data_IF_326420426994
#
_entry.id   IF_326420426994
#
_cell.length_a   1.000
_cell.length_b   1.000
_cell.length_c   1.000
_cell.angle_alpha   90.00
_cell.angle_beta   90.00
_cell.angle_gamma   90.00
#
_symmetry.space_group_name_H-M   'P 1'
#
loop_
_entity.id
_entity.type
_entity.pdbx_description
1 polymer ?
#
# COMPACT_ATOMS: atom_id res chain seq x y z
N UNK A 1 18.77 -14.57 -9.51
CA UNK A 1 19.53 -14.83 -8.08
C UNK A 1 18.18 -14.76 -6.88
N UNK A 2 18.45 -16.18 -6.68
CA UNK A 2 16.77 -16.12 -5.53
C UNK A 2 17.44 -15.83 -4.24
N UNK A 3 17.37 -14.69 -3.46
CA UNK A 3 17.73 -14.23 -2.14
C UNK A 3 16.83 -14.55 -0.66
N UNK A 4 16.93 -14.63 0.86
CA UNK A 4 16.56 -14.72 1.03
C UNK A 4 16.15 -13.84 2.22
N UNK A 5 15.74 -12.40 1.44
CA UNK A 5 16.01 -10.74 2.14
C UNK A 5 14.47 -11.36 2.83
N UNK A 6 14.08 -11.32 4.13
CA UNK A 6 12.91 -10.77 5.12
C UNK A 6 12.41 -9.37 5.17
N UNK A 7 13.31 -7.99 5.10
CA UNK A 7 13.15 -7.13 5.96
C UNK A 7 14.25 -6.01 4.76
N UNK A 8 13.14 -4.91 4.79
CA UNK A 8 14.29 -3.78 3.91
C UNK A 8 14.60 -3.15 4.76
N UNK A 9 15.53 -2.70 5.49
CA UNK A 9 15.87 -1.75 6.28
C UNK A 9 16.18 -0.53 5.87
N UNK A 10 15.52 0.32 7.13
CA UNK A 10 15.45 1.86 6.96
C UNK A 10 16.01 2.74 6.19
N UNK A 11 17.76 2.18 6.58
CA UNK A 11 18.48 2.96 5.44
C UNK A 11 18.64 2.81 4.12
N UNK A 12 17.79 1.85 3.64
CA UNK A 12 17.27 2.06 1.97
C UNK A 12 16.79 3.75 1.83
N UNK A 13 16.14 4.24 2.02
CA UNK A 13 16.01 6.00 1.75
C UNK A 13 17.31 6.78 2.26
N UNK A 14 18.60 6.23 2.49
CA UNK A 14 19.72 6.92 2.22
C UNK A 14 20.36 7.20 1.17
N UNK A 15 19.98 6.19 0.17
CA UNK A 15 20.35 6.34 -1.35
C UNK A 15 19.47 7.14 -1.97
N UNK A 16 19.60 8.69 -1.77
CA UNK A 16 18.73 9.50 -2.74
C UNK A 16 19.15 9.38 -4.00
N UNK A 17 20.42 9.80 -4.72
CA UNK A 17 20.14 8.84 -5.97
C UNK A 17 19.59 7.56 -6.79
N UNK A 18 19.29 6.61 -6.28
CA UNK A 18 18.68 5.39 -6.44
C UNK A 18 17.57 5.99 -7.41
N UNK A 19 16.99 5.20 -8.64
CA UNK A 19 16.71 5.42 -9.48
C UNK A 19 15.50 3.92 -9.73
N UNK A 20 16.56 2.78 -9.77
CA UNK A 20 15.66 1.20 -9.80
C UNK A 20 16.01 0.41 -8.09
N UNK A 21 14.65 0.01 -7.68
CA UNK A 21 15.36 -0.90 -6.80
C UNK A 21 14.39 -2.22 -6.97
N UNK A 22 15.06 -3.11 -6.95
CA UNK A 22 14.20 -4.55 -7.19
C UNK A 22 14.84 -5.45 -5.80
N UNK A 23 13.55 -5.77 -5.29
CA UNK A 23 13.72 -7.55 -4.30
C UNK A 23 12.89 -8.46 -4.64
N UNK A 24 12.88 -8.69 -6.47
CA UNK A 24 12.24 -9.36 -7.10
C UNK A 24 12.84 -10.96 -6.29
N UNK A 25 11.55 -11.60 -6.13
CA UNK A 25 11.74 -13.16 -6.05
C UNK A 25 12.92 -13.13 -4.67
N UNK A 26 12.22 -12.65 -3.56
CA UNK A 26 12.54 -12.42 -2.02
C UNK A 26 11.49 -13.30 -1.19
N UNK A 27 12.20 -13.21 0.22
CA UNK A 27 10.57 -13.07 1.10
C UNK A 27 10.50 -12.33 2.11
N UNK A 28 10.39 -11.01 1.59
CA UNK A 28 10.05 -9.71 2.31
C UNK A 28 8.77 -9.83 2.51
N UNK A 29 8.71 -9.70 3.97
CA UNK A 29 7.49 -9.75 4.86
C UNK A 29 6.92 -8.00 5.58
N UNK A 30 8.36 -7.42 6.03
CA UNK A 30 8.36 -5.86 6.39
C UNK A 30 9.05 -5.25 5.71
N UNK A 31 8.42 -3.89 4.99
CA UNK A 31 8.69 -3.36 4.26
C UNK A 31 8.70 -1.47 5.23
N UNK A 32 9.91 -0.67 4.60
CA UNK A 32 9.74 -0.04 5.59
C UNK A 32 8.90 1.70 4.85
N UNK A 33 7.90 2.54 5.62
CA UNK A 33 7.39 3.43 5.27
C UNK A 33 7.98 4.60 3.97
N UNK A 34 9.53 4.78 5.21
CA UNK A 34 10.17 6.08 4.11
C UNK A 34 10.70 5.90 2.76
N UNK A 35 10.04 4.83 2.22
CA UNK A 35 10.75 4.65 1.10
C UNK A 35 10.23 5.74 0.20
N UNK A 36 9.14 6.22 0.46
CA UNK A 36 8.52 7.71 -0.53
C UNK A 36 9.79 8.92 -0.69
N UNK A 37 10.37 9.30 0.33
CA UNK A 37 10.91 10.21 0.48
C UNK A 37 12.06 10.10 -0.13
N UNK A 38 12.88 9.04 -1.25
CA UNK A 38 13.71 8.61 -2.04
C UNK A 38 12.98 9.26 -3.56
N UNK A 39 13.02 10.66 -3.71
CA UNK A 39 12.82 11.58 -4.75
C UNK A 39 13.03 11.13 -6.31
N UNK A 40 14.28 10.35 -6.48
CA UNK A 40 15.32 10.05 -8.10
C UNK A 40 14.27 8.49 -8.10
N UNK A 41 13.88 7.71 -7.22
CA UNK A 41 13.25 6.94 -7.08
C UNK A 41 12.02 6.67 -8.84
N UNK A 42 12.36 5.73 -9.46
CA UNK A 42 11.40 5.39 -10.77
C UNK A 42 11.17 3.96 -10.58
N UNK A 43 11.36 2.97 -10.34
CA UNK A 43 10.82 1.86 -10.20
C UNK A 43 11.09 1.24 -8.89
N UNK A 44 9.71 0.36 -8.57
CA UNK A 44 10.41 -0.43 -7.26
C UNK A 44 9.54 -1.76 -7.48
N UNK A 45 10.20 -2.71 -8.05
CA UNK A 45 9.99 -3.98 -8.26
C UNK A 45 9.80 -4.84 -6.57
N UNK A 46 8.66 -5.44 -6.27
CA UNK A 46 8.61 -6.38 -4.78
C UNK A 46 7.86 -7.24 -5.52
N UNK A 47 7.81 -7.82 -6.74
CA UNK A 47 7.28 -9.04 -6.84
C UNK A 47 7.88 -10.35 -6.34
N UNK A 48 6.89 -11.54 -6.74
CA UNK A 48 7.37 -12.50 -5.50
C UNK A 48 8.17 -12.73 -4.11
N UNK A 49 7.16 -11.96 -3.41
CA UNK A 49 7.53 -11.52 -1.95
C UNK A 49 6.08 -11.90 -0.84
N UNK A 50 6.51 -12.01 0.39
CA UNK A 50 5.44 -12.42 1.47
C UNK A 50 4.65 -11.83 2.16
N UNK A 51 4.65 -9.73 1.08
CA UNK A 51 4.32 -9.09 2.53
C UNK A 51 2.64 -9.08 2.42
N UNK A 52 2.09 -8.92 3.52
CA UNK A 52 0.71 -8.30 3.93
C UNK A 52 0.20 -7.41 3.19
N UNK A 53 1.07 -6.01 3.41
CA UNK A 53 0.21 -4.78 3.26
C UNK A 53 1.97 -4.23 2.30
N UNK A 54 1.54 -2.98 1.87
CA UNK A 54 2.45 -1.87 1.67
C UNK A 54 1.93 -0.46 2.43
N UNK A 55 2.79 0.26 2.76
CA UNK A 55 2.85 1.35 3.53
C UNK A 55 1.83 2.53 2.61
N UNK A 56 0.56 2.92 3.16
CA UNK A 56 0.18 3.88 2.50
C UNK A 56 0.64 5.11 1.89
N UNK A 57 1.86 5.74 2.53
CA UNK A 57 2.80 6.49 2.07
C UNK A 57 3.53 6.01 1.06
N UNK A 58 3.41 4.78 0.31
CA UNK A 58 3.66 4.66 -0.98
C UNK A 58 2.92 5.52 -2.04
N UNK A 59 1.29 5.96 -1.46
CA UNK A 59 0.90 7.01 -2.53
C UNK A 59 1.66 8.35 -2.74
N UNK A 60 2.37 8.74 -1.80
CA UNK A 60 3.65 9.65 -1.60
C UNK A 60 4.43 9.93 -2.50
N UNK A 61 4.77 8.36 -3.37
CA UNK A 61 5.87 8.64 -4.19
C UNK A 61 6.31 9.73 -4.75
N UNK A 62 7.23 10.56 -5.28
CA UNK A 62 7.40 11.58 -5.98
C UNK A 62 6.33 11.51 -7.87
N UNK A 63 5.70 12.47 -8.13
CA UNK A 63 5.29 12.44 -9.12
C UNK A 63 5.71 11.99 -10.55
N UNK A 64 7.19 12.14 -10.42
CA UNK A 64 8.09 11.18 -11.13
C UNK A 64 8.67 10.05 -11.04
N UNK A 65 8.34 8.99 -9.88
CA UNK A 65 7.99 7.68 -9.70
C UNK A 65 6.93 7.01 -10.90
N UNK A 66 7.31 5.91 -11.81
CA UNK A 66 6.71 5.43 -12.16
C UNK A 66 6.14 3.83 -12.34
N UNK A 67 6.69 2.87 -11.85
CA UNK A 67 6.45 1.60 -11.70
C UNK A 67 6.39 1.15 -10.08
N UNK A 68 5.40 0.66 -9.59
CA UNK A 68 5.46 -0.18 -8.39
C UNK A 68 4.73 -1.64 -9.03
N UNK A 69 5.63 -2.69 -8.89
CA UNK A 69 5.69 -3.75 -9.27
C UNK A 69 5.17 -4.71 -7.94
N UNK A 70 3.61 -5.46 -7.66
CA UNK A 70 3.47 -6.27 -6.94
C UNK A 70 3.07 -7.07 -6.91
N UNK A 71 3.18 -7.89 -8.44
CA UNK A 71 2.84 -8.91 -8.77
C UNK A 71 3.13 -10.11 -8.25
N UNK A 72 2.93 -11.49 -8.14
CA UNK A 72 2.68 -12.30 -7.44
C UNK A 72 3.27 -12.61 -6.00
N UNK A 73 2.49 -11.94 -5.22
CA UNK A 73 2.56 -11.14 -4.00
C UNK A 73 1.42 -11.94 -3.13
N UNK A 74 1.41 -13.48 -2.79
CA UNK A 74 0.03 -14.26 -2.63
C UNK A 74 -0.37 -13.92 -1.17
N UNK A 75 0.66 -13.55 -0.28
CA UNK A 75 -0.35 -13.03 1.08
C UNK A 75 -0.41 -11.40 1.28
N UNK A 76 -0.49 -10.70 -0.27
CA UNK A 76 -0.56 -9.16 -0.46
C UNK A 76 -2.11 -9.01 -0.01
N UNK A 77 -2.91 -8.38 0.89
CA UNK A 77 -4.25 -7.67 1.02
C UNK A 77 -4.25 -6.47 0.76
N UNK A 78 -3.28 -5.76 1.28
CA UNK A 78 -3.78 -4.61 0.68
C UNK A 78 -2.43 -3.77 0.12
N UNK A 79 -2.36 -3.43 -1.08
CA UNK A 79 -3.96 -2.63 -1.92
C UNK A 79 -4.89 -4.42 -2.12
N UNK A 80 -6.08 -4.17 -1.98
CA UNK A 80 -6.83 -5.37 -2.91
C UNK A 80 -6.43 -6.35 -3.94
N UNK A 81 -6.92 -7.40 -4.43
CA UNK A 81 -5.70 -7.39 -5.50
C UNK A 81 -6.69 -6.93 -7.08
N UNK A 82 -7.74 -6.60 -7.01
CA UNK A 82 -8.45 -5.94 -8.46
C UNK A 82 -7.56 -4.35 -8.33
N UNK A 83 -7.21 -4.03 -7.48
CA UNK A 83 -6.67 -2.52 -7.33
C UNK A 83 -5.22 -2.80 -8.07
N UNK A 84 -4.64 -4.16 -7.68
CA UNK A 84 -3.21 -4.69 -7.85
C UNK A 84 -3.14 -4.81 -8.84
N UNK A 85 -4.56 -5.64 -9.92
CA UNK A 85 -4.20 -5.61 -11.30
C UNK A 85 -4.26 -4.52 -12.16
N UNK A 86 -4.80 -3.57 -11.86
CA UNK A 86 -4.76 -2.25 -12.72
C UNK A 86 -3.70 -2.04 -12.91
N UNK A 87 -2.20 -2.21 -12.13
CA UNK A 87 -1.31 -1.78 -11.99
C UNK A 87 -1.13 -0.59 -11.40
N UNK A 88 0.38 -0.04 -11.52
CA UNK A 88 0.92 1.37 -10.61
C UNK A 88 -0.10 2.76 -10.58
N UNK A 89 -0.79 2.57 -11.69
CA UNK A 89 -1.95 3.75 -11.99
C UNK A 89 -3.34 4.03 -10.84
N UNK A 90 -3.42 2.77 -10.30
CA UNK A 90 -4.57 2.18 -9.53
C UNK A 90 -3.91 2.42 -7.80
N UNK A 91 -3.04 1.67 -8.10
CA UNK A 91 -2.26 1.23 -6.52
C UNK A 91 -1.86 2.28 -5.48
N UNK A 92 -1.62 3.69 -7.12
CA UNK A 92 -0.32 4.74 -5.90
C UNK A 92 -1.78 6.06 -5.50
N UNK A 93 -2.87 5.78 -6.35
CA UNK A 93 -3.78 6.38 -6.22
C UNK A 93 -4.74 5.95 -4.84
N UNK A 94 -4.71 4.77 -4.77
CA UNK A 94 -5.45 4.02 -3.71
C UNK A 94 -4.48 4.12 -2.16
N UNK A 95 -3.55 3.65 -2.65
CA UNK A 95 -2.73 4.09 -1.07
C UNK A 95 -2.56 5.94 -0.83
N UNK A 96 -2.42 7.28 -1.70
CA UNK A 96 -2.42 7.99 -1.62
C UNK A 96 -4.03 8.36 -0.56
N UNK A 97 -5.06 7.80 -1.29
CA UNK A 97 -6.41 8.15 -0.29
C UNK A 97 -6.66 7.43 0.89
N UNK A 98 -5.69 6.02 1.30
CA UNK A 98 -5.86 5.26 2.28
C UNK A 98 -5.11 6.92 3.09
N UNK A 99 -3.44 6.90 2.44
CA UNK A 99 -2.65 7.64 3.45
C UNK A 99 -3.43 9.20 4.16
N UNK A 100 -4.22 10.16 3.38
CA UNK A 100 -4.95 11.22 4.02
C UNK A 100 -6.15 10.63 4.26
N UNK A 101 -7.00 9.37 4.70
CA UNK A 101 -7.96 8.98 5.22
C UNK A 101 -7.76 8.62 6.80
N UNK A 102 -6.15 8.33 6.83
CA UNK A 102 -5.26 8.24 7.83
C UNK A 102 -5.05 9.61 8.53
N UNK A 103 -4.72 10.56 7.90
CA UNK A 103 -4.40 11.76 8.42
C UNK A 103 -5.51 12.91 8.79
N UNK A 104 -6.48 12.53 8.26
CA UNK A 104 -7.65 13.55 8.54
C UNK A 104 -8.96 12.84 9.09
N UNK A 105 -8.68 11.76 10.16
CA UNK A 105 -9.79 11.27 10.72
C UNK A 105 -11.37 10.29 9.91
N UNK A 106 -10.66 10.21 8.78
CA UNK A 106 -12.02 9.90 7.73
C UNK A 106 -12.17 9.01 6.70
N UNK A 107 -12.11 7.65 6.96
CA UNK A 107 -12.52 6.63 5.64
C UNK A 107 -13.53 6.99 4.78
N UNK A 108 -12.03 7.74 3.20
CA UNK A 108 -12.72 8.04 2.21
C UNK A 108 -12.22 7.29 0.80
N UNK A 109 -13.41 6.16 0.57
CA UNK A 109 -12.90 5.02 -0.19
C UNK A 109 -14.28 5.21 -1.55
N UNK A 110 -14.68 6.23 -1.61
CA UNK A 110 -15.49 5.95 -2.86
C UNK A 110 -14.62 5.94 -4.04
N UNK A 111 -15.32 5.05 -5.03
CA UNK A 111 -15.60 4.66 -6.61
C UNK A 111 -14.17 3.74 -6.85
N UNK A 112 -13.71 2.90 -6.07
CA UNK A 112 -12.78 1.98 -5.99
C UNK A 112 -12.90 0.24 -6.51
N UNK A 113 -14.34 0.56 -6.36
CA UNK A 113 -14.32 -0.85 -7.09
C UNK A 113 -14.80 -1.94 -6.06
N UNK A 114 -13.99 -1.62 -4.86
CA UNK A 114 -13.61 -2.69 -3.88
C UNK A 114 -14.59 -4.02 -3.73
N UNK A 115 -14.31 -5.02 -3.99
CA UNK A 115 -14.99 -6.53 -3.44
C UNK A 115 -15.28 -6.89 -1.78
N UNK A 116 -13.91 -6.07 -1.09
CA UNK A 116 -13.57 -6.60 0.16
C UNK A 116 -12.86 -5.75 0.70
N UNK A 117 -13.32 -5.24 1.81
CA UNK A 117 -12.16 -4.33 3.04
C UNK A 117 -11.06 -5.67 3.26
N UNK A 118 -10.01 -4.74 3.62
CA UNK A 118 -8.77 -5.32 4.29
C UNK A 118 -8.63 -5.24 5.23
N UNK A 119 -8.24 -5.97 6.51
CA UNK A 119 -7.67 -6.03 7.88
C UNK A 119 -7.22 -5.07 8.46
N UNK A 120 -5.84 -4.29 7.27
CA UNK A 120 -5.18 -3.34 8.07
C UNK A 120 -5.22 -2.15 8.16
N UNK A 121 -6.90 -1.47 7.48
CA UNK A 121 -7.08 -0.65 7.45
C UNK A 121 -7.61 -0.39 9.02
N UNK A 122 -7.99 -1.59 9.78
CA UNK A 122 -8.41 -1.30 11.50
C UNK A 122 -7.46 -1.59 12.22
N UNK A 123 -6.37 -1.78 12.00
CA UNK A 123 -5.19 -1.49 13.22
C UNK A 123 -5.02 -0.29 13.33
N UNK A 124 -5.29 0.61 12.56
CA UNK A 124 -4.31 2.64 12.17
C UNK A 124 -5.70 3.80 12.10
N UNK A 125 -7.25 3.06 12.46
CA UNK A 125 -7.94 4.44 12.48
C UNK A 125 -8.80 4.50 13.84
N UNK A 126 -8.12 4.30 14.76
CA UNK A 126 -9.01 4.78 16.09
C UNK A 126 -9.12 6.37 15.73
N UNK A 127 -10.86 6.15 16.02
CA UNK A 127 -11.03 8.06 16.32
C UNK A 127 -11.63 8.40 14.50
N UNK A 128 -11.89 7.60 13.35
CA UNK A 128 -12.96 7.93 12.58
C UNK A 128 -14.33 8.42 13.08
N UNK A 129 -14.31 9.61 12.64
CA UNK A 129 -15.57 10.45 12.44
C UNK A 129 -16.50 10.20 11.46
N UNK A 130 -15.76 10.27 9.66
CA UNK A 130 -16.26 10.02 8.43
C UNK A 130 -16.40 8.86 8.17
N UNK A 131 -17.19 7.80 7.65
CA UNK A 131 -16.78 6.86 6.59
C UNK A 131 -17.66 7.37 4.94
N UNK A 132 -17.04 7.12 4.04
CA UNK A 132 -17.10 7.82 2.96
C UNK A 132 -17.01 5.96 1.82
N UNK A 133 -17.97 5.09 2.03
CA UNK A 133 -18.00 4.09 1.04
C UNK A 133 -18.53 3.62 -0.25
N UNK A 134 -19.01 4.97 -0.83
CA UNK A 134 -19.98 4.71 -1.42
C UNK A 134 -19.60 4.22 -3.27
N UNK A 135 -20.28 3.73 -4.00
CA UNK A 135 -20.01 3.24 -5.39
C UNK A 135 -18.40 2.18 -5.35
N UNK A 136 -18.76 0.68 -4.51
CA UNK A 136 -18.24 -0.11 -4.11
C UNK A 136 -18.67 -0.79 -4.74
N UNK A 137 -18.47 -2.18 -4.30
CA UNK A 137 -18.96 -3.61 -4.31
C UNK A 137 -18.81 -4.72 -3.23
N UNK A 138 -18.60 -3.18 -2.10
CA UNK A 138 -18.65 -3.89 -0.61
C UNK A 138 -20.12 -4.58 -0.85
N UNK A 139 -20.10 -5.95 0.38
CA UNK A 139 -21.03 -6.45 0.87
C UNK A 139 -21.42 -6.74 2.28
N UNK A 140 -19.73 -6.37 2.90
CA UNK A 140 -20.50 -5.65 4.78
C UNK A 140 -19.22 -4.62 4.81
N UNK A 141 -19.26 -3.87 5.80
CA UNK A 141 -17.70 -3.62 6.49
C UNK A 141 -17.90 -4.23 7.93
N UNK A 142 -16.75 -4.46 8.44
CA UNK A 142 -16.31 -4.75 9.39
C UNK A 142 -16.54 -4.13 10.66
N UNK A 143 -17.26 -4.65 11.52
CA UNK A 143 -17.93 -4.27 12.94
C UNK A 143 -16.66 -3.69 13.56
N UNK A 144 -15.82 -4.11 13.62
CA UNK A 144 -14.28 -3.30 14.22
C UNK A 144 -14.11 -1.72 13.41
N UNK A 145 -14.62 -1.72 12.79
CA UNK A 145 -14.47 -0.53 11.85
C UNK A 145 -15.01 0.89 13.12
N UNK A 146 -16.12 0.19 13.84
CA UNK A 146 -16.66 1.17 14.85
C UNK A 146 -16.22 0.73 16.29
N UNK A 147 -15.21 0.13 16.52
CA UNK A 147 -14.98 -0.31 17.71
C UNK A 147 -14.21 1.06 18.47
N UNK A 148 -14.50 1.27 19.25
CA UNK A 148 -14.33 3.09 19.68
C UNK A 148 -14.93 4.14 19.12
N UNK A 149 -15.98 4.19 18.62
CA UNK A 149 -17.02 5.16 18.41
C UNK A 149 -18.08 5.19 19.63
#
# INVERSE_FOLDING_TARGET
ARNKIRTIPIRISDLKLLKHLSFEDNQVVIITSVMWQMTKLRTLNLSRNRMKSVPPEFGLFSKSFKLLDLSHCELLSSPPPEIIAEGTSKILPYLRTLWTSKTSQALVLNNWGLKSYTCELLDNFADILVVEVANNHLSSLPDSLFDGM
#
